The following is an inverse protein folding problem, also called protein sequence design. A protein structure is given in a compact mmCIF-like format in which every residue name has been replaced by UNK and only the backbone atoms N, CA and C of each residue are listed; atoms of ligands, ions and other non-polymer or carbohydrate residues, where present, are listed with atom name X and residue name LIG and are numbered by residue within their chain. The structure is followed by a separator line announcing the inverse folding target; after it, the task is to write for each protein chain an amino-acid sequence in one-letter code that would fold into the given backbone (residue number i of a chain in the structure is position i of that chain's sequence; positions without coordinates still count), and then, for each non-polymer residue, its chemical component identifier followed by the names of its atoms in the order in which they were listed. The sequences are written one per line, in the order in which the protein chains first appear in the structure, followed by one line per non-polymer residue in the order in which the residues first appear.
data_IF_520527741724
#
_entry.id   IF_520527741724
#
_cell.length_a   1.000
_cell.length_b   1.000
_cell.length_c   1.000
_cell.angle_alpha   90.00
_cell.angle_beta   90.00
_cell.angle_gamma   90.00
#
_symmetry.space_group_name_H-M   'P 1'
#
loop_
_entity.id
_entity.type
_entity.pdbx_description
1 polymer ?
#
# COMPACT_ATOMS: atom_id res chain seq x y z
N UNK A 1 8.43 -23.83 -16.20
CA UNK A 1 6.92 -24.00 -16.44
C UNK A 1 6.18 -23.34 -15.65
N UNK A 2 5.48 -22.16 -15.74
CA UNK A 2 5.26 -21.37 -14.60
C UNK A 2 3.63 -21.67 -13.93
N UNK A 3 3.31 -20.61 -12.69
CA UNK A 3 2.22 -20.82 -12.48
C UNK A 3 1.85 -19.47 -12.67
N UNK A 4 1.06 -19.24 -13.86
CA UNK A 4 -0.12 -17.92 -13.92
C UNK A 4 -1.42 -18.10 -14.18
N UNK A 5 -1.68 -16.56 -13.63
CA UNK A 5 -3.49 -16.07 -13.69
C UNK A 5 -3.69 -15.85 -14.97
N UNK A 6 -4.77 -16.26 -15.96
CA UNK A 6 -5.50 -16.22 -17.24
C UNK A 6 -6.17 -14.92 -17.15
N UNK A 7 -7.82 -15.49 -16.31
CA UNK A 7 -8.51 -14.59 -16.57
C UNK A 7 -9.62 -14.96 -15.21
N UNK A 8 -10.31 -14.19 -14.80
CA UNK A 8 -11.96 -14.67 -13.84
C UNK A 8 -12.99 -14.16 -15.14
N UNK A 9 -14.16 -15.04 -14.77
CA UNK A 9 -15.31 -15.02 -15.27
C UNK A 9 -16.07 -14.29 -14.29
N UNK A 10 -17.35 -13.88 -14.42
CA UNK A 10 -18.50 -13.83 -13.24
C UNK A 10 -20.01 -13.82 -14.25
N UNK A 11 -20.39 -14.81 -13.89
CA UNK A 11 -22.05 -15.28 -14.23
C UNK A 11 -22.64 -15.19 -13.00
N UNK A 12 -23.68 -14.30 -12.94
CA UNK A 12 -23.82 -14.37 -11.19
C UNK A 12 -25.29 -15.41 -11.12
N UNK A 13 -24.81 -16.75 -10.17
CA UNK A 13 -23.88 -16.59 -9.05
C UNK A 13 -22.85 -17.03 -9.34
N UNK A 14 -21.91 -17.44 -10.54
CA UNK A 14 -20.93 -18.15 -10.56
C UNK A 14 -19.49 -17.55 -10.65
N UNK A 15 -18.80 -17.44 -10.29
CA UNK A 15 -16.96 -17.06 -10.62
C UNK A 15 -16.43 -18.04 -10.48
N UNK A 16 -15.54 -17.74 -11.99
CA UNK A 16 -15.07 -18.82 -12.59
C UNK A 16 -13.62 -18.08 -12.71
N UNK A 17 -12.55 -18.94 -12.39
CA UNK A 17 -11.11 -18.54 -12.39
C UNK A 17 -10.03 -19.61 -13.47
N UNK A 18 -9.31 -18.94 -14.13
CA UNK A 18 -8.61 -19.45 -15.19
C UNK A 18 -6.77 -19.26 -14.42
N UNK A 19 -5.85 -20.22 -15.19
CA UNK A 19 -4.82 -20.25 -14.75
C UNK A 19 -4.46 -21.40 -16.06
N UNK A 20 -2.91 -20.83 -16.54
CA UNK A 20 -1.74 -21.87 -16.79
C UNK A 20 -1.08 -22.21 -15.60
N UNK A 21 -0.69 -23.92 -15.75
CA UNK A 21 -0.13 -24.42 -14.87
C UNK A 21 1.04 -25.43 -15.21
N UNK A 22 1.85 -25.98 -14.61
CA UNK A 22 2.29 -27.38 -14.71
C UNK A 22 1.24 -28.38 -14.75
N UNK A 23 1.55 -29.66 -15.48
CA UNK A 23 1.38 -30.78 -15.08
C UNK A 23 1.69 -30.95 -13.86
N UNK A 24 0.56 -31.72 -13.09
CA UNK A 24 0.43 -32.78 -12.03
C UNK A 24 0.28 -31.60 -10.53
N UNK A 25 0.15 -29.99 -11.09
CA UNK A 25 -0.13 -28.38 -10.21
C UNK A 25 -1.21 -28.69 -9.55
N UNK A 26 -1.84 -27.98 -8.62
CA UNK A 26 -3.24 -28.00 -8.19
C UNK A 26 -3.17 -26.76 -7.74
N UNK A 27 -3.92 -25.75 -7.87
CA UNK A 27 -4.71 -24.50 -7.43
C UNK A 27 -5.57 -24.48 -6.58
N UNK A 28 -5.81 -23.27 -5.92
CA UNK A 28 -6.64 -23.56 -4.54
C UNK A 28 -7.14 -21.29 -4.98
N UNK A 29 -8.26 -20.68 -4.49
CA UNK A 29 -8.16 -19.08 -4.79
C UNK A 29 -9.24 -18.81 -3.31
N UNK A 30 -8.95 -18.09 -2.79
CA UNK A 30 -10.31 -17.00 -2.10
C UNK A 30 -10.65 -15.88 -2.46
N UNK A 31 -11.37 -15.63 -2.54
CA UNK A 31 -11.90 -13.87 -2.75
C UNK A 31 -12.27 -13.17 -1.72
N UNK A 32 -11.28 -12.11 -1.73
CA UNK A 32 -11.60 -10.84 -0.43
C UNK A 32 -11.81 -9.66 -0.97
N UNK A 33 -13.35 -8.88 0.57
CA UNK A 33 -13.59 -7.68 0.10
C UNK A 33 -12.90 -7.25 1.41
N UNK A 34 -12.03 -6.14 0.66
CA UNK A 34 -10.70 -5.85 1.74
C UNK A 34 -9.66 -6.70 2.61
N UNK A 35 -10.18 -6.99 3.66
CA UNK A 35 -9.68 -7.73 4.63
C UNK A 35 -10.32 -8.76 4.71
N UNK A 36 -11.24 -8.78 4.70
CA UNK A 36 -12.55 -9.78 5.26
C UNK A 36 -13.00 -11.57 3.57
N UNK A 37 -12.29 -12.05 4.00
CA UNK A 37 -12.43 -13.56 3.05
C UNK A 37 -13.64 -13.53 3.07
N UNK A 38 -14.48 -13.66 1.56
CA UNK A 38 -15.97 -14.05 1.53
C UNK A 38 -16.31 -15.11 0.79
N UNK A 39 -15.75 -15.62 0.11
CA UNK A 39 -15.51 -16.73 -0.93
C UNK A 39 -14.21 -17.64 -0.52
N UNK A 40 -14.19 -19.20 -0.63
CA UNK A 40 -13.12 -19.61 -1.43
C UNK A 40 -13.18 -20.95 -1.98
N UNK A 41 -12.11 -21.52 -3.06
CA UNK A 41 -12.15 -23.14 -3.09
C UNK A 41 -10.91 -23.37 -2.99
N UNK A 42 -11.35 -24.90 -2.61
CA UNK A 42 -10.35 -26.31 -2.16
C UNK A 42 -9.57 -26.08 -3.80
N UNK A 43 -8.06 -26.69 -3.19
CA UNK A 43 -7.25 -27.47 -4.38
C UNK A 43 -8.01 -27.94 -5.85
N UNK A 44 -7.56 -28.05 -6.83
CA UNK A 44 -7.93 -28.36 -7.93
C UNK A 44 -7.27 -28.71 -8.78
N UNK A 45 -7.16 -30.34 -9.80
CA UNK A 45 -6.31 -29.97 -10.68
C UNK A 45 -6.37 -29.64 -11.94
N UNK A 46 -7.54 -29.21 -12.38
CA UNK A 46 -7.87 -28.72 -13.66
C UNK A 46 -7.18 -27.16 -13.62
N UNK A 47 -7.50 -26.40 -15.09
CA UNK A 47 -6.92 -25.55 -15.00
C UNK A 47 -7.85 -24.55 -15.25
N UNK A 48 -9.13 -24.70 -14.40
CA UNK A 48 -9.96 -23.68 -14.01
C UNK A 48 -10.52 -24.26 -12.46
N UNK A 49 -11.61 -22.99 -12.11
CA UNK A 49 -12.78 -23.50 -11.14
C UNK A 49 -13.13 -22.86 -10.66
N UNK A 50 -14.62 -22.77 -10.31
CA UNK A 50 -15.61 -22.17 -10.29
C UNK A 50 -15.94 -22.32 -8.74
N UNK A 51 -16.78 -20.97 -8.52
CA UNK A 51 -17.45 -21.69 -6.85
C UNK A 51 -18.56 -19.94 -7.14
N UNK A 52 -19.65 -20.47 -6.13
CA UNK A 52 -20.80 -20.07 -6.04
C UNK A 52 -20.47 -18.76 -5.62
N UNK A 53 -20.80 -17.66 -5.35
CA UNK A 53 -20.71 -16.43 -4.49
C UNK A 53 -21.33 -14.86 -4.76
N UNK A 54 -22.11 -14.58 -3.86
CA UNK A 54 -22.56 -13.18 -4.04
C UNK A 54 -21.47 -12.05 -4.30
N UNK A 55 -21.66 -11.29 -4.99
CA UNK A 55 -20.19 -9.93 -5.12
C UNK A 55 -21.30 -9.14 -5.23
N UNK A 56 -21.12 -7.85 -4.82
CA UNK A 56 -21.82 -6.33 -4.52
C UNK A 56 -20.60 -5.80 -5.82
N UNK A 57 -22.07 -5.17 -6.68
CA UNK A 57 -21.88 -4.55 -8.09
C UNK A 57 -21.23 -3.35 -7.27
N UNK A 58 -19.81 -2.49 -8.55
CA UNK A 58 -19.56 -1.54 -8.21
C UNK A 58 -18.63 -1.13 -6.87
N UNK A 59 -17.41 -2.41 -6.88
CA UNK A 59 -16.98 -2.75 -5.93
C UNK A 59 -15.40 -3.78 -6.45
N UNK A 60 -14.47 -3.21 -6.04
CA UNK A 60 -13.34 -4.33 -5.97
C UNK A 60 -13.14 -4.86 -5.18
N UNK A 61 -12.63 -6.37 -5.22
CA UNK A 61 -12.11 -7.40 -4.49
C UNK A 61 -10.69 -8.11 -4.83
N UNK A 62 -9.95 -8.67 -4.02
CA UNK A 62 -9.01 -9.57 -4.09
C UNK A 62 -9.54 -10.73 -4.17
N UNK A 63 -8.42 -11.13 -5.30
CA UNK A 63 -8.37 -12.68 -5.93
C UNK A 63 -6.64 -13.10 -5.28
N UNK A 64 -6.50 -14.08 -4.17
CA UNK A 64 -5.53 -14.53 -3.96
C UNK A 64 -5.68 -15.96 -4.44
N UNK A 65 -4.69 -16.53 -5.39
CA UNK A 65 -4.28 -17.74 -5.70
C UNK A 65 -3.45 -18.18 -5.32
N UNK A 66 -3.53 -19.50 -5.05
CA UNK A 66 -2.34 -20.57 -4.37
C UNK A 66 -1.92 -21.69 -5.03
N UNK A 67 -0.98 -21.57 -5.56
CA UNK A 67 -0.02 -23.13 -6.64
C UNK A 67 0.29 -23.97 -5.80
N UNK A 68 0.12 -25.58 -5.50
CA UNK A 68 0.58 -26.72 -5.22
C UNK A 68 1.57 -27.39 -6.70
N UNK A 69 2.60 -27.20 -5.94
CA UNK A 69 3.18 -28.25 -6.85
C UNK A 69 3.04 -29.67 -6.87
N UNK A 70 3.48 -30.72 -7.65
CA UNK A 70 3.22 -31.88 -7.31
C UNK A 70 3.62 -32.85 -6.32
N UNK A 71 4.79 -32.34 -5.72
CA UNK A 71 5.61 -32.75 -4.74
C UNK A 71 5.56 -32.59 -3.66
N UNK A 72 4.60 -31.59 -3.09
CA UNK A 72 4.10 -31.37 -1.87
C UNK A 72 3.11 -31.19 -1.50
N UNK A 73 2.99 -32.52 -0.57
CA UNK A 73 1.51 -32.57 -0.23
C UNK A 73 1.31 -32.44 1.70
N UNK A 74 2.35 -31.80 1.92
CA UNK A 74 2.58 -31.38 3.54
C UNK A 74 2.70 -29.91 3.93
N UNK A 75 2.98 -29.04 2.49
CA UNK A 75 3.29 -27.56 2.94
C UNK A 75 2.10 -26.33 3.04
N UNK A 76 2.24 -25.55 4.60
CA UNK A 76 1.66 -25.10 4.77
C UNK A 76 1.35 -23.34 3.85
N UNK A 77 0.10 -23.36 4.22
CA UNK A 77 -0.65 -22.05 2.88
C UNK A 77 0.47 -20.96 2.76
N UNK A 78 1.28 -20.34 3.72
CA UNK A 78 2.46 -19.65 3.81
C UNK A 78 3.60 -19.77 3.05
N UNK A 79 3.57 -21.00 2.28
CA UNK A 79 4.82 -21.21 1.97
C UNK A 79 4.67 -21.71 0.48
N UNK A 80 3.25 -21.72 -0.20
CA UNK A 80 2.58 -21.84 -1.38
C UNK A 80 3.19 -20.84 -2.26
N UNK A 81 2.89 -20.49 -3.70
CA UNK A 81 3.48 -19.67 -4.69
C UNK A 81 2.05 -19.05 -4.54
N UNK A 82 1.79 -17.48 -4.03
CA UNK A 82 0.86 -16.73 -3.96
C UNK A 82 0.84 -15.92 -5.09
N UNK A 83 -0.15 -16.08 -5.83
CA UNK A 83 -0.60 -14.41 -6.93
C UNK A 83 -1.68 -13.52 -6.57
N UNK A 84 -1.40 -12.35 -6.36
CA UNK A 84 -2.58 -11.54 -5.97
C UNK A 84 -3.47 -10.75 -6.99
N UNK A 85 -4.50 -11.07 -7.50
CA UNK A 85 -5.18 -10.57 -8.40
C UNK A 85 -6.25 -8.84 -7.97
N UNK A 86 -6.38 -7.67 -8.28
CA UNK A 86 -7.73 -6.99 -8.04
C UNK A 86 -8.32 -7.15 -9.00
N UNK A 87 -9.63 -7.19 -8.90
CA UNK A 87 -10.80 -7.50 -10.09
C UNK A 87 -12.25 -6.67 -9.04
N UNK A 88 -12.12 -5.33 -10.64
CA UNK A 88 -14.00 -4.41 -10.23
C UNK A 88 -15.22 -5.51 -10.55
N UNK A 89 -15.89 -5.38 -10.26
CA UNK A 89 -17.24 -5.44 -10.37
C UNK A 89 -18.19 -4.35 -10.72
N UNK A 90 -18.56 -4.61 -12.47
CA UNK A 90 -18.76 -3.23 -12.52
C UNK A 90 -20.78 -2.82 -11.83
N UNK A 91 -21.84 -1.66 -12.07
CA UNK A 91 -23.18 -1.56 -12.34
C UNK A 91 -23.98 -2.67 -12.90
N UNK A 92 -23.43 -3.46 -14.21
CA UNK A 92 -23.92 -4.45 -14.80
C UNK A 92 -23.33 -6.15 -14.16
N UNK A 93 -22.40 -6.10 -13.23
CA UNK A 93 -21.69 -7.53 -13.01
C UNK A 93 -20.91 -8.12 -14.07
N UNK A 94 -20.36 -6.94 -14.65
CA UNK A 94 -19.20 -7.55 -15.36
C UNK A 94 -17.84 -7.36 -14.67
N UNK A 95 -16.96 -8.36 -14.87
CA UNK A 95 -16.04 -8.38 -14.21
C UNK A 95 -14.33 -7.58 -15.14
N UNK A 96 -13.81 -7.03 -14.25
CA UNK A 96 -12.96 -6.01 -14.48
C UNK A 96 -11.28 -6.31 -14.18
N UNK A 97 -10.18 -6.83 -14.48
CA UNK A 97 -9.17 -6.74 -14.16
C UNK A 97 -8.53 -5.89 -13.80
N UNK A 98 -8.44 -5.01 -12.75
CA UNK A 98 -7.69 -4.23 -12.60
C UNK A 98 -6.09 -4.33 -12.99
N UNK A 99 -5.71 -3.74 -13.91
CA UNK A 99 -3.98 -4.31 -14.63
C UNK A 99 -3.15 -3.71 -13.79
N UNK A 100 -2.06 -4.72 -13.85
CA UNK A 100 -0.90 -4.45 -13.17
C UNK A 100 0.22 -3.97 -14.12
N UNK A 101 0.82 -2.99 -14.11
CA UNK A 101 2.31 -2.20 -15.42
C UNK A 101 2.99 -2.11 -14.22
N UNK A 102 4.14 -3.19 -14.59
CA UNK A 102 5.92 -2.31 -14.18
C UNK A 102 6.19 -1.31 -14.99
N UNK A 103 5.98 0.03 -14.37
CA UNK A 103 6.68 1.01 -14.73
C UNK A 103 8.33 1.06 -14.90
N UNK A 104 8.77 0.45 -13.92
CA UNK A 104 10.80 0.31 -13.96
C UNK A 104 10.63 -0.68 -13.01
N UNK A 105 11.73 -1.81 -13.59
CA UNK A 105 12.03 -2.68 -12.18
C UNK A 105 13.33 -2.66 -12.47
N UNK A 106 14.40 -2.72 -11.30
CA UNK A 106 15.81 -2.78 -11.38
C UNK A 106 16.00 -3.96 -10.25
N UNK A 107 17.39 -4.47 -10.07
CA UNK A 107 17.63 -5.59 -8.59
C UNK A 107 17.03 -4.94 -7.60
N UNK A 108 16.90 -4.03 -6.92
CA UNK A 108 16.75 -3.31 -5.64
C UNK A 108 15.34 -2.67 -5.45
N UNK A 109 14.53 -2.16 -6.63
CA UNK A 109 13.41 -1.42 -6.91
C UNK A 109 12.87 -1.88 -7.78
N UNK A 110 11.29 -1.58 -7.35
CA UNK A 110 10.21 -2.23 -8.49
C UNK A 110 9.16 -0.77 -8.43
N UNK A 111 8.61 0.04 -9.43
CA UNK A 111 7.28 0.68 -9.34
C UNK A 111 6.52 -0.29 -10.26
N UNK A 112 5.53 -0.15 -9.75
CA UNK A 112 3.96 -0.71 -10.31
C UNK A 112 3.16 0.29 -10.31
N UNK A 113 2.51 0.35 -11.52
CA UNK A 113 0.87 0.85 -11.46
C UNK A 113 0.01 0.12 -11.68
N UNK A 114 -0.99 0.37 -10.61
CA UNK A 114 -2.82 -0.20 -11.23
C UNK A 114 -3.56 0.63 -11.93
N UNK A 115 -3.77 1.23 -12.97
CA UNK A 115 -4.29 1.79 -13.01
C UNK A 115 -6.20 1.87 -13.34
N UNK A 116 -6.79 2.41 -13.03
CA UNK A 116 -8.42 2.41 -12.77
C UNK A 116 -9.63 3.23 -13.66
N UNK A 117 -8.22 3.95 -14.53
CA UNK A 117 -8.78 5.34 -15.37
C UNK A 117 -9.41 6.53 -14.11
N UNK A 118 -8.40 6.68 -13.19
CA UNK A 118 -9.26 7.75 -12.41
C UNK A 118 -9.05 9.12 -11.98
N UNK A 119 -9.76 10.15 -11.98
CA UNK A 119 -8.88 11.45 -11.68
C UNK A 119 -8.37 11.70 -9.97
N UNK A 120 -8.26 10.21 -9.30
CA UNK A 120 -7.29 10.15 -8.17
C UNK A 120 -6.80 9.19 -7.97
N UNK A 121 -5.10 9.39 -8.07
CA UNK A 121 -3.99 8.80 -7.41
C UNK A 121 -3.10 8.49 -6.76
N UNK A 122 -3.27 7.50 -5.96
CA UNK A 122 -2.39 7.50 -4.82
C UNK A 122 -0.65 6.67 -5.35
N UNK A 123 0.71 7.88 -4.60
CA UNK A 123 1.60 6.81 -4.27
C UNK A 123 1.70 6.43 -3.43
N UNK A 124 2.56 5.35 -2.95
CA UNK A 124 2.79 4.53 -2.12
C UNK A 124 3.97 4.01 -1.76
N UNK A 125 4.90 3.64 -0.82
CA UNK A 125 6.09 3.26 0.07
C UNK A 125 5.09 2.02 0.84
N UNK A 126 5.71 1.08 0.76
CA UNK A 126 5.99 0.06 1.66
C UNK A 126 7.01 0.45 3.07
N UNK A 127 6.74 -0.21 4.41
CA UNK A 127 7.66 -0.13 5.82
C UNK A 127 8.70 -0.56 4.90
N UNK A 128 9.74 -0.73 6.39
CA UNK A 128 11.31 -0.89 6.14
C UNK A 128 11.30 -2.57 5.76
N UNK A 129 10.54 -3.38 6.62
CA UNK A 129 10.54 -4.66 6.98
C UNK A 129 9.80 -5.22 5.77
N UNK A 130 9.81 -4.94 4.48
CA UNK A 130 8.90 -5.27 2.96
C UNK A 130 10.16 -5.77 1.80
N UNK A 131 9.55 -5.95 0.83
CA UNK A 131 10.45 -6.40 -0.27
C UNK A 131 9.75 -5.92 -1.30
N UNK A 132 10.56 -6.23 -2.88
CA UNK A 132 9.95 -6.55 -4.11
C UNK A 132 8.36 -6.82 -4.36
N UNK A 133 8.15 -8.24 -3.36
CA UNK A 133 7.21 -9.10 -3.77
C UNK A 133 6.09 -8.84 -2.69
N UNK A 134 6.34 -7.98 -1.57
CA UNK A 134 5.22 -7.54 -0.65
C UNK A 134 4.27 -6.82 -1.30
N UNK A 135 2.76 -6.81 -0.98
CA UNK A 135 2.00 -6.37 -1.67
C UNK A 135 1.60 -5.21 -0.95
N UNK A 136 1.55 -3.63 -1.94
CA UNK A 136 1.77 -2.37 -1.90
C UNK A 136 0.64 -1.90 -0.48
N UNK A 137 1.20 -1.20 0.17
CA UNK A 137 0.83 -0.48 0.90
C UNK A 137 -0.62 0.36 1.27
N UNK A 138 -1.55 -0.22 1.67
CA UNK A 138 -2.73 0.43 1.38
C UNK A 138 -3.77 -0.09 -0.21
N UNK A 139 -3.21 -1.07 -1.01
CA UNK A 139 -3.65 -1.43 -2.33
C UNK A 139 -5.52 -1.68 -2.28
N UNK A 140 -5.62 -2.43 -0.34
CA UNK A 140 -6.77 -3.14 -0.93
C UNK A 140 -7.98 -1.30 -0.27
N UNK A 141 -7.83 -0.98 0.57
CA UNK A 141 -7.88 0.36 0.52
C UNK A 141 -8.17 1.34 -0.62
N UNK A 142 -7.03 1.38 -1.60
CA UNK A 142 -6.94 2.66 -2.72
C UNK A 142 -7.74 1.89 -3.56
N UNK A 143 -7.42 0.37 -3.90
CA UNK A 143 -8.19 0.13 -5.44
C UNK A 143 -9.44 -0.17 -4.92
N UNK A 144 -10.08 -0.52 -4.00
CA UNK A 144 -11.47 -0.88 -3.62
C UNK A 144 -12.85 0.49 -3.56
N UNK A 145 -11.71 1.30 -3.82
CA UNK A 145 -12.11 2.79 -3.99
C UNK A 145 -12.11 3.46 -5.01
N UNK A 146 -11.57 2.47 -6.39
CA UNK A 146 -11.76 3.01 -7.67
C UNK A 146 -10.33 3.89 -7.66
N UNK A 147 -9.77 4.07 -7.36
CA UNK A 147 -8.66 4.59 -7.56
C UNK A 147 -7.35 4.06 -8.19
N UNK A 148 -6.63 5.30 -8.78
CA UNK A 148 -5.18 5.11 -9.55
C UNK A 148 -4.45 4.33 -7.77
N UNK A 149 -2.86 3.43 -8.45
CA UNK A 149 -2.06 3.42 -7.26
C UNK A 149 -0.92 3.14 -7.92
N UNK A 150 0.24 4.31 -7.91
CA UNK A 150 1.55 3.88 -8.08
C UNK A 150 2.18 3.32 -7.27
N UNK A 151 2.61 1.97 -6.82
CA UNK A 151 3.49 1.37 -5.61
C UNK A 151 4.82 1.28 -5.89
N UNK A 152 5.68 1.67 -4.80
CA UNK A 152 7.30 1.62 -5.09
C UNK A 152 7.23 0.75 -3.84
N UNK A 153 8.40 -0.16 -4.63
CA UNK A 153 8.75 -1.49 -3.98
C UNK A 153 10.38 -1.22 -3.68
N UNK A 154 10.78 -1.82 -2.42
CA UNK A 154 12.24 -1.56 -2.13
C UNK A 154 12.63 -3.00 -2.52
N UNK A 155 13.97 -3.62 -2.71
CA UNK A 155 14.50 -4.90 -2.01
C UNK A 155 15.27 -4.37 -0.65
N UNK A 156 15.47 -5.81 -0.31
CA UNK A 156 15.96 -5.76 1.03
C UNK A 156 15.90 -4.38 1.88
N UNK A 157 17.17 -4.55 2.84
CA UNK A 157 17.00 -3.16 3.78
C UNK A 157 17.17 -1.74 3.41
N UNK A 158 17.55 -1.64 2.33
CA UNK A 158 17.97 -0.46 1.70
C UNK A 158 17.28 0.84 1.85
N UNK A 159 15.97 0.61 2.40
CA UNK A 159 14.97 2.03 2.64
C UNK A 159 15.03 3.03 1.93
N UNK A 160 14.82 2.62 0.01
CA UNK A 160 14.70 3.40 -0.80
C UNK A 160 16.14 4.21 -1.14
N UNK A 161 17.35 3.77 -0.58
CA UNK A 161 18.27 4.61 -0.81
C UNK A 161 18.59 4.79 -2.11
N UNK A 162 18.00 3.85 -3.12
CA UNK A 162 18.78 3.83 -4.18
C UNK A 162 17.66 4.20 -5.35
N UNK A 163 16.58 5.04 -4.85
CA UNK A 163 16.11 5.55 -5.50
C UNK A 163 16.29 7.12 -5.50
N UNK A 164 16.40 7.39 -7.00
CA UNK A 164 16.66 9.07 -6.66
C UNK A 164 15.68 9.70 -6.98
N UNK A 165 15.96 11.07 -6.68
CA UNK A 165 14.56 12.19 -7.07
C UNK A 165 14.41 12.22 -8.60
N UNK A 166 15.39 12.15 -9.36
CA UNK A 166 14.83 12.16 -10.80
C UNK A 166 14.75 10.80 -11.52
N UNK A 167 14.98 9.79 -10.82
CA UNK A 167 14.08 8.24 -11.59
C UNK A 167 12.83 8.43 -11.24
N UNK A 168 12.76 8.90 -9.72
CA UNK A 168 10.85 9.14 -9.22
C UNK A 168 10.45 9.69 -10.27
N UNK A 169 11.10 11.17 -10.82
CA UNK A 169 10.47 12.27 -11.41
C UNK A 169 9.83 11.64 -12.65
N UNK A 170 10.75 11.04 -13.37
CA UNK A 170 10.97 10.34 -14.53
C UNK A 170 10.06 9.58 -14.86
N UNK A 171 10.00 8.60 -14.06
CA UNK A 171 8.90 7.22 -13.94
C UNK A 171 7.17 7.88 -13.30
N UNK A 172 7.20 8.89 -12.32
CA UNK A 172 6.12 8.67 -11.47
C UNK A 172 5.09 9.97 -12.34
N UNK A 173 6.17 10.82 -12.44
CA UNK A 173 5.19 12.54 -12.78
C UNK A 173 4.17 12.71 -13.99
N UNK A 174 4.24 11.46 -14.97
CA UNK A 174 3.15 12.11 -16.01
C UNK A 174 2.26 11.36 -16.09
N UNK A 175 2.29 10.22 -15.40
CA UNK A 175 1.08 9.59 -14.64
C UNK A 175 0.73 9.74 -13.34
N UNK A 176 0.55 11.13 -13.37
CA UNK A 176 0.05 11.95 -12.15
C UNK A 176 -0.04 13.58 -12.79
N UNK A 177 -0.05 13.64 -13.83
CA UNK A 177 -0.45 14.98 -14.29
C UNK A 177 -1.88 15.31 -14.76
N UNK A 178 -2.51 16.43 -14.04
CA UNK A 178 -4.00 16.82 -13.71
C UNK A 178 -4.88 15.83 -13.53
N UNK A 179 -4.36 15.04 -12.33
CA UNK A 179 -4.82 14.14 -11.27
C UNK A 179 -5.00 14.99 -10.14
N UNK A 180 -5.47 14.41 -8.91
CA UNK A 180 -6.20 14.38 -7.27
C UNK A 180 -5.08 13.86 -7.19
N UNK A 181 -3.44 14.26 -6.22
CA UNK A 181 -2.23 13.21 -5.80
C UNK A 181 -2.30 13.33 -4.81
N UNK A 182 -2.22 12.03 -4.21
CA UNK A 182 -1.94 11.83 -2.75
C UNK A 182 -0.81 10.65 -2.46
N UNK A 183 -0.05 11.65 -1.89
CA UNK A 183 1.34 10.35 -1.34
C UNK A 183 1.14 9.84 0.59
N UNK A 184 1.21 8.69 0.50
CA UNK A 184 0.19 7.71 1.78
C UNK A 184 1.60 6.66 2.18
N UNK A 185 1.98 6.81 3.33
CA UNK A 185 2.55 6.14 4.02
C UNK A 185 3.14 6.39 5.04
N UNK A 186 3.53 5.13 5.85
CA UNK A 186 4.21 5.21 7.47
C UNK A 186 5.16 4.45 7.37
N UNK A 187 5.99 4.86 8.71
CA UNK A 187 7.16 4.48 8.98
C UNK A 187 8.14 5.13 8.34
N UNK A 188 9.34 4.45 7.78
CA UNK A 188 9.68 4.21 6.01
C UNK A 188 9.20 4.94 5.25
N UNK A 189 7.82 4.55 5.11
CA UNK A 189 6.97 4.95 3.69
C UNK A 189 6.21 6.34 3.92
N UNK A 190 6.36 7.02 5.25
CA UNK A 190 5.96 7.97 5.92
C UNK A 190 6.88 9.06 5.49
N UNK A 191 8.57 8.67 5.62
CA UNK A 191 9.28 9.10 5.76
C UNK A 191 9.35 9.81 4.04
N UNK A 192 9.21 8.39 3.15
CA UNK A 192 9.61 8.71 2.05
C UNK A 192 8.39 9.77 1.17
N UNK A 193 6.94 9.96 1.91
CA UNK A 193 6.05 10.67 1.25
C UNK A 193 6.32 11.95 1.33
N UNK A 194 6.97 12.07 2.48
CA UNK A 194 7.30 13.88 2.98
C UNK A 194 8.37 13.84 1.68
N UNK A 195 9.08 12.92 1.53
CA UNK A 195 10.43 13.28 0.87
C UNK A 195 10.21 13.05 -0.92
N UNK A 196 9.48 12.57 -0.81
CA UNK A 196 9.73 12.24 -2.77
C UNK A 196 7.66 13.51 -2.74
N UNK A 197 6.74 13.68 -2.15
CA UNK A 197 5.76 14.16 -2.59
C UNK A 197 5.72 15.39 -2.80
N UNK A 198 6.79 16.35 -3.18
CA UNK A 198 7.14 17.54 -3.45
C UNK A 198 7.21 17.30 -4.86
N UNK A 199 7.52 16.51 -5.71
CA UNK A 199 7.84 16.46 -7.04
C UNK A 199 6.74 16.04 -7.81
N UNK A 200 5.69 15.74 -7.44
CA UNK A 200 4.46 15.42 -8.11
C UNK A 200 3.24 16.81 -7.04
N UNK A 201 3.81 17.70 -6.78
CA UNK A 201 2.88 18.73 -5.91
C UNK A 201 1.74 17.94 -5.11
N UNK A 202 1.97 16.88 -4.49
CA UNK A 202 0.81 15.98 -3.96
C UNK A 202 0.41 16.32 -2.69
N UNK A 203 -0.66 16.02 -2.50
CA UNK A 203 -1.06 16.13 -0.67
C UNK A 203 -0.47 14.85 -0.23
N UNK A 204 0.20 15.25 1.09
CA UNK A 204 1.04 14.41 1.91
C UNK A 204 0.00 13.68 3.27
N UNK A 205 0.09 12.23 3.32
CA UNK A 205 -0.27 11.78 4.64
C UNK A 205 0.42 10.55 4.89
N UNK A 206 1.45 11.04 6.03
CA UNK A 206 2.33 10.52 6.10
C UNK A 206 1.67 9.95 7.93
N UNK A 207 2.41 8.71 8.29
CA UNK A 207 1.95 8.29 9.50
C UNK A 207 3.10 7.74 10.51
N UNK A 208 3.72 8.32 11.43
CA UNK A 208 5.17 8.08 12.00
C UNK A 208 5.96 8.19 11.54
N UNK A 209 6.05 9.38 10.49
CA UNK A 209 7.49 9.34 9.50
C UNK A 209 8.49 9.47 10.18
N UNK A 210 9.58 8.12 9.63
CA UNK A 210 10.75 7.74 9.99
C UNK A 210 11.81 7.64 9.05
N UNK A 211 12.87 7.24 9.32
CA UNK A 211 14.44 6.77 8.23
C UNK A 211 14.99 5.79 9.12
N UNK A 212 15.21 4.69 9.72
CA UNK A 212 16.03 3.94 10.23
C UNK A 212 17.25 4.43 9.94
N UNK A 213 18.11 4.44 8.63
CA UNK A 213 19.07 4.99 7.82
C UNK A 213 19.85 5.97 8.27
N UNK A 214 18.75 6.64 8.74
CA UNK A 214 19.18 8.13 8.90
C UNK A 214 20.42 8.73 10.03
N UNK A 215 21.43 8.83 9.96
CA UNK A 215 22.44 8.97 11.15
C UNK A 215 21.98 9.59 12.33
N UNK A 216 20.71 10.14 12.71
CA UNK A 216 20.57 10.49 13.73
C UNK A 216 19.75 9.89 14.74
N UNK A 217 19.61 8.97 13.75
CA UNK A 217 18.35 7.63 14.24
C UNK A 217 19.91 6.46 15.26
N UNK A 218 20.71 6.45 14.52
CA UNK A 218 21.88 5.25 14.92
C UNK A 218 21.21 3.97 14.81
N UNK A 219 20.39 3.63 14.53
CA UNK A 219 19.71 2.44 13.90
C UNK A 219 20.81 0.99 14.01
N UNK A 220 20.90 -0.10 14.68
CA UNK A 220 21.87 -1.33 14.87
C UNK A 220 21.69 -1.94 13.86
N UNK A 221 20.45 -2.14 13.28
CA UNK A 221 19.81 -3.04 12.06
C UNK A 221 20.29 -2.68 10.87
N UNK A 222 21.08 -1.42 10.50
CA UNK A 222 20.64 -0.27 9.38
C UNK A 222 22.48 0.48 9.13
N UNK A 223 23.25 0.13 10.06
CA UNK A 223 24.43 0.68 10.41
C UNK A 223 25.22 0.35 8.78
N UNK A 224 24.83 -0.86 8.06
CA UNK A 224 25.79 -0.67 7.39
C UNK A 224 25.32 -0.13 5.63
N UNK A 225 23.99 0.44 5.35
CA UNK A 225 23.19 0.69 5.10
C UNK A 225 23.93 2.33 4.77
N UNK A 226 24.40 2.54 3.27
CA UNK A 226 24.66 3.96 3.08
C UNK A 226 23.63 4.75 3.21
N UNK A 227 23.76 5.83 3.67
CA UNK A 227 22.91 7.02 3.61
C UNK A 227 22.93 8.00 2.57
N UNK A 228 22.18 7.77 1.65
CA UNK A 228 22.03 8.68 0.09
C UNK A 228 21.79 9.90 -0.12
N UNK A 229 20.53 9.54 0.63
CA UNK A 229 19.70 10.60 1.05
C UNK A 229 20.10 12.43 0.71
N UNK A 230 19.89 13.10 -0.06
CA UNK A 230 20.67 15.27 0.45
C UNK A 230 19.15 14.91 1.79
N UNK A 231 19.70 15.97 2.55
CA UNK A 231 18.84 16.57 3.40
C UNK A 231 17.61 17.13 3.05
N UNK A 232 16.29 16.80 3.53
CA UNK A 232 15.19 16.65 2.77
C UNK A 232 14.53 18.18 2.73
N UNK A 233 15.44 19.14 3.59
CA UNK A 233 15.11 20.33 3.03
C UNK A 233 15.56 20.92 1.98
N UNK A 234 16.00 20.02 1.23
CA UNK A 234 17.06 20.71 -0.18
C UNK A 234 16.10 19.95 -1.66
N UNK A 235 15.38 18.96 -1.25
CA UNK A 235 14.36 18.14 -2.19
C UNK A 235 12.94 19.49 -2.49
N UNK A 236 12.41 19.01 -3.60
CA UNK A 236 11.45 19.92 -3.90
C UNK A 236 10.02 19.53 -3.17
N UNK A 237 9.34 20.67 -2.94
CA UNK A 237 8.27 20.38 -2.01
C UNK A 237 6.93 20.84 -2.88
N UNK A 238 6.25 20.18 -1.65
CA UNK A 238 4.80 20.47 -2.25
C UNK A 238 3.65 21.76 -1.99
N UNK A 239 2.94 22.15 -2.31
CA UNK A 239 2.07 23.65 -2.41
C UNK A 239 0.68 22.72 -1.46
N UNK A 240 0.82 21.26 -1.62
CA UNK A 240 -0.78 20.87 -0.86
C UNK A 240 -0.66 20.67 0.53
N UNK A 241 -1.48 19.89 1.17
CA UNK A 241 -1.53 19.80 2.88
C UNK A 241 -0.52 19.25 3.07
N UNK A 242 0.36 18.66 3.48
CA UNK A 242 0.83 17.99 4.40
C UNK A 242 0.47 17.76 6.07
N UNK A 243 -0.76 16.07 6.02
CA UNK A 243 -0.93 15.87 7.24
C UNK A 243 0.12 14.64 7.56
N UNK A 244 0.60 14.83 9.30
CA UNK A 244 1.58 14.17 10.06
C UNK A 244 0.66 13.32 11.11
N UNK A 245 0.26 12.08 11.24
CA UNK A 245 -0.55 11.37 12.03
C UNK A 245 0.59 10.56 12.50
N UNK A 246 0.74 11.09 14.11
CA UNK A 246 1.60 10.70 14.86
C UNK A 246 1.52 10.63 16.52
N UNK A 247 2.11 9.91 17.11
CA UNK A 247 1.68 9.63 18.73
C UNK A 247 2.61 10.51 19.40
N UNK A 248 2.00 11.89 20.26
CA UNK A 248 2.38 12.71 20.46
C UNK A 248 3.57 12.44 22.25
N UNK A 249 3.13 10.97 22.26
CA UNK A 249 3.86 10.34 23.40
C UNK A 249 5.42 9.81 22.69
N UNK A 250 5.41 9.61 21.65
CA UNK A 250 6.74 9.17 21.09
C UNK A 250 7.78 9.63 20.55
N UNK A 251 8.58 9.79 21.96
CA UNK A 251 9.86 10.82 22.00
C UNK A 251 10.94 10.41 20.52
N UNK A 252 10.80 9.08 20.20
CA UNK A 252 11.80 9.15 19.31
C UNK A 252 11.29 9.51 17.67
N UNK A 253 10.09 8.67 17.75
CA UNK A 253 9.16 10.00 16.39
C UNK A 253 9.43 11.43 16.20
N UNK A 254 9.44 11.83 17.66
CA UNK A 254 8.60 13.20 17.66
C UNK A 254 9.96 14.07 17.25
N UNK A 255 11.25 13.39 18.11
CA UNK A 255 12.80 13.87 17.62
C UNK A 255 13.21 13.93 16.47
N UNK A 256 12.90 12.74 15.53
CA UNK A 256 13.05 12.72 14.04
C UNK A 256 12.33 13.43 13.26
N UNK A 257 10.66 13.55 13.18
CA UNK A 257 10.36 15.03 12.37
C UNK A 257 10.46 16.03 12.75
N UNK A 258 11.20 16.30 14.01
CA UNK A 258 11.23 17.85 14.54
C UNK A 258 13.16 18.28 13.34
N UNK A 259 14.14 17.10 13.77
CA UNK A 259 15.62 17.37 13.17
C UNK A 259 15.33 17.00 11.86
N UNK A 260 14.41 16.24 11.17
CA UNK A 260 14.23 16.14 9.68
C UNK A 260 12.72 16.88 9.00
N UNK A 261 11.73 16.32 9.12
CA UNK A 261 10.32 16.87 8.13
C UNK A 261 10.09 17.88 8.77
N UNK A 262 10.31 18.48 9.97
CA UNK A 262 9.43 19.92 10.07
C UNK A 262 10.42 21.22 9.88
N UNK A 263 11.64 20.70 9.29
CA UNK A 263 12.79 21.60 8.51
C UNK A 263 12.29 21.58 6.91
N UNK A 264 11.92 20.73 6.49
CA UNK A 264 11.10 20.84 5.01
C UNK A 264 9.35 21.25 5.66
N UNK A 265 8.89 21.00 6.24
CA UNK A 265 7.52 21.54 6.21
C UNK A 265 7.59 21.82 7.43
N UNK A 266 7.53 23.21 7.49
CA UNK A 266 7.22 23.74 8.74
C UNK A 266 6.26 24.26 9.32
N UNK A 267 4.98 23.94 8.48
CA UNK A 267 3.34 24.03 9.53
C UNK A 267 2.58 22.99 8.94
N UNK A 268 2.91 21.68 9.21
CA UNK A 268 1.94 20.66 8.43
C UNK A 268 0.81 20.53 9.74
N UNK A 269 -0.44 20.00 9.10
CA UNK A 269 -1.34 19.46 9.78
C UNK A 269 -1.29 18.19 10.75
N UNK A 270 -0.93 18.56 11.82
CA UNK A 270 -0.87 17.17 13.26
C UNK A 270 -1.75 16.91 13.57
N UNK A 271 -2.35 15.71 13.19
CA UNK A 271 -2.99 14.34 13.44
C UNK A 271 -2.59 13.71 14.47
N UNK A 272 -2.69 13.93 16.12
CA UNK A 272 -2.55 13.27 17.57
C UNK A 272 -2.98 11.94 17.75
N UNK A 273 -2.48 10.53 17.55
CA UNK A 273 -3.08 9.36 18.04
C UNK A 273 -2.27 9.04 19.01
N UNK A 274 -2.83 9.29 20.52
CA UNK A 274 -2.26 9.33 22.12
C UNK A 274 -1.91 8.33 22.09
N UNK A 275 -0.87 7.30 22.61
CA UNK A 275 -0.86 5.82 22.66
C UNK A 275 -0.72 5.09 21.62
N UNK A 276 -0.64 5.29 20.48
CA UNK A 276 -0.12 4.81 19.14
C UNK A 276 0.70 4.78 18.95
N UNK A 277 2.11 4.70 19.73
CA UNK A 277 2.95 4.46 19.52
C UNK A 277 3.70 4.81 18.34
N UNK A 278 4.76 4.20 17.92
CA UNK A 278 5.43 4.15 16.36
C UNK A 278 4.43 3.54 15.19
N UNK A 279 3.54 2.57 15.86
CA UNK A 279 1.96 2.21 15.21
C UNK A 279 1.05 3.09 14.32
N UNK A 280 0.76 3.98 14.73
CA UNK A 280 -0.51 4.94 14.82
C UNK A 280 -1.57 4.59 13.51
N UNK A 281 -1.28 4.12 12.61
CA UNK A 281 -1.90 3.45 11.43
C UNK A 281 -2.18 2.30 11.78
N UNK A 282 -1.60 0.99 12.00
CA UNK A 282 -2.00 0.03 13.15
C UNK A 282 -3.10 0.26 13.70
N UNK A 283 -2.70 1.43 14.76
CA UNK A 283 -3.46 1.43 15.96
C UNK A 283 -5.12 2.01 15.73
N UNK A 284 -5.08 3.21 14.64
CA UNK A 284 -5.83 3.45 13.85
C UNK A 284 -6.95 2.43 13.01
N UNK A 285 -6.15 1.44 12.12
CA UNK A 285 -7.18 0.44 11.72
C UNK A 285 -7.42 -0.63 12.87
N UNK A 286 -7.04 -1.08 14.01
CA UNK A 286 -7.49 -2.26 14.80
C UNK A 286 -8.79 -1.24 15.59
N UNK A 287 -8.75 0.03 15.72
CA UNK A 287 -9.95 0.96 16.30
C UNK A 287 -11.09 0.80 15.01
N UNK A 288 -10.80 0.75 13.93
CA UNK A 288 -11.74 1.03 12.85
C UNK A 288 -11.66 2.14 12.01
N UNK A 289 -11.11 3.15 12.62
CA UNK A 289 -11.02 4.89 12.35
C UNK A 289 -10.31 4.85 10.91
N UNK A 290 -9.47 4.36 10.39
CA UNK A 290 -8.25 4.45 9.90
C UNK A 290 -8.78 4.58 8.58
N UNK A 291 -9.99 3.91 7.76
CA UNK A 291 -10.77 4.43 6.97
C UNK A 291 -11.23 5.92 6.79
N UNK A 292 -12.43 6.12 7.54
CA UNK A 292 -12.77 7.27 7.75
C UNK A 292 -11.40 8.32 8.18
N UNK A 293 -10.93 8.33 8.65
CA UNK A 293 -9.34 9.48 8.84
C UNK A 293 -8.67 9.60 7.13
N UNK A 294 -8.71 8.82 6.73
CA UNK A 294 -8.24 8.96 5.18
C UNK A 294 -8.79 9.78 4.34
N UNK A 295 -10.35 8.91 4.61
CA UNK A 295 -11.48 9.82 3.57
C UNK A 295 -11.39 11.39 3.85
N UNK A 296 -11.32 11.17 5.15
CA UNK A 296 -11.78 12.78 5.59
C UNK A 296 -10.16 13.87 5.34
N UNK A 297 -9.21 13.25 5.62
CA UNK A 297 -7.88 14.00 5.21
C UNK A 297 -7.62 14.35 3.60
N UNK A 298 -8.44 13.52 2.95
CA UNK A 298 -8.41 13.87 1.51
C UNK A 298 -9.63 14.81 1.03
N UNK A 299 -10.17 15.46 1.83
CA UNK A 299 -11.30 16.00 1.66
C UNK A 299 -10.43 17.67 2.34
N UNK A 300 -9.38 17.69 3.11
CA UNK A 300 -9.28 18.05 4.17
C UNK A 300 -9.82 18.95 5.46
N UNK A 301 -10.97 17.96 5.83
CA UNK A 301 -11.63 17.64 6.79
C UNK A 301 -10.65 17.40 8.14
N UNK A 302 -9.56 17.66 8.71
CA UNK A 302 -8.79 17.27 9.33
C UNK A 302 -9.19 17.37 10.77
N UNK A 303 -10.17 18.62 11.04
CA UNK A 303 -10.19 19.66 12.52
C UNK A 303 -11.56 17.77 12.86
N UNK A 304 -12.58 17.44 12.45
CA UNK A 304 -13.02 16.15 11.82
C UNK A 304 -12.18 15.14 12.43
N UNK A 305 -11.29 14.51 11.86
CA UNK A 305 -10.20 13.75 12.03
C UNK A 305 -9.90 13.74 13.50
N UNK A 306 -8.93 14.80 13.78
CA UNK A 306 -8.63 15.00 15.24
C UNK A 306 -9.85 15.33 16.33
N UNK A 307 -11.22 15.49 16.11
CA UNK A 307 -11.97 15.15 17.34
C UNK A 307 -12.50 14.16 16.91
N UNK A 308 -12.99 13.55 16.26
CA UNK A 308 -12.93 12.00 16.02
C UNK A 308 -11.98 10.98 16.68
N UNK A 309 -10.62 11.38 16.23
CA UNK A 309 -9.74 10.63 17.33
C UNK A 309 -10.01 10.74 18.50
N UNK A 310 -9.41 12.26 19.12
CA UNK A 310 -9.40 12.44 20.50
C UNK A 310 -10.54 12.40 21.64
N UNK A 311 -11.65 12.30 21.08
CA UNK A 311 -13.10 11.76 21.58
C UNK A 311 -13.51 10.58 21.42
N UNK A 312 -12.35 9.53 21.19
CA UNK A 312 -12.65 7.70 20.96
C UNK A 312 -12.54 7.27 22.10
N UNK A 313 -13.34 6.77 22.84
CA UNK A 313 -13.09 6.16 24.24
C UNK A 313 -12.51 4.59 24.37
N UNK A 314 -12.81 3.94 23.63
CA UNK A 314 -12.49 2.69 23.23
C UNK A 314 -11.45 2.08 22.48
N UNK A 315 -10.14 2.48 22.95
CA UNK A 315 -9.03 2.23 22.28
C UNK A 315 -8.60 0.79 22.69
N UNK A 316 -8.66 -0.25 21.75
CA UNK A 316 -7.43 -0.88 21.53
C UNK A 316 -6.09 -1.00 21.86
N UNK A 317 -5.84 -1.17 22.86
CA UNK A 317 -4.01 -1.16 22.85
C UNK A 317 -3.66 -2.48 21.91
N UNK A 318 -2.54 -1.94 21.37
CA UNK A 318 -1.65 -2.44 20.64
C UNK A 318 -0.73 -3.08 21.94
#
# INVERSE_FOLDING_TARGET
MSFEFEKVTFTEPNFTVHVKKNFGSDFAFYILSGNKRIAAKSYTKKTYSDLEVKLEKNKVYCLKLFNRPECENTVLESDKVIIKRFFYLDKYGRVFVVNEEILYEEEKLKITEFNQESNITFVTFNSAQTDKTTSPFGAEFILSNGWNLIALHKHDKNQYQDLSLELFEKVVKDKTIGKKVFVYGTSLGGYCACYFGGILDATIIAGAPMLPVHPIMNHPDYKDVEYKHVPIYNVPKTTKPVFLIYDPLETGDIRFMKETILKAYPLPYFIPVKGGTHLVMQTLLNNGLLKSTVMDLMNNNYIDVINRIITHKDWVKI
#
